data_IF_654880754639
#
_entry.id   IF_654880754639
#
_cell.length_a   1.000
_cell.length_b   1.000
_cell.length_c   1.000
_cell.angle_alpha   90.00
_cell.angle_beta   90.00
_cell.angle_gamma   90.00
#
_symmetry.space_group_name_H-M   'P 1'
#
loop_
_entity.id
_entity.type
_entity.pdbx_description
1 polymer ?
#
# COMPACT_ATOMS: atom_id res chain seq x y z
N UNK A 1 7.07 23.01 -12.82
CA UNK A 1 6.40 22.25 -12.74
C UNK A 1 6.71 20.70 -11.99
N UNK A 2 6.31 20.60 -10.24
CA UNK A 2 6.79 19.70 -9.15
C UNK A 2 5.59 18.97 -9.20
N UNK A 3 5.66 17.61 -9.42
CA UNK A 3 4.30 16.78 -9.19
C UNK A 3 5.16 16.20 -8.08
N UNK A 4 4.49 15.70 -7.14
CA UNK A 4 3.96 14.77 -5.64
C UNK A 4 3.20 13.89 -5.82
N UNK A 5 3.20 12.88 -5.30
CA UNK A 5 2.78 11.82 -5.17
C UNK A 5 1.97 11.51 -3.27
N UNK A 6 0.46 11.29 -3.27
CA UNK A 6 0.10 10.76 -2.19
C UNK A 6 -0.43 9.74 -2.68
N UNK A 7 0.04 8.95 -1.50
CA UNK A 7 -0.51 7.18 -1.93
C UNK A 7 -1.39 6.49 -0.24
N UNK A 8 -2.40 6.32 -0.60
CA UNK A 8 -3.56 5.94 0.28
C UNK A 8 -3.00 4.35 0.18
N UNK A 9 -3.09 3.71 1.67
CA UNK A 9 -2.78 2.31 2.16
C UNK A 9 -3.18 1.96 2.80
N UNK A 10 -4.38 0.80 3.09
CA UNK A 10 -5.13 0.13 3.89
C UNK A 10 -3.60 -0.77 4.80
N UNK A 11 -3.87 -1.05 6.22
CA UNK A 11 -2.88 -1.74 6.52
C UNK A 11 -2.79 -3.52 6.03
N UNK A 12 -4.02 -3.50 5.61
CA UNK A 12 -4.50 -5.10 5.59
C UNK A 12 -3.96 -5.40 3.62
N UNK A 13 -3.45 -4.16 3.20
CA UNK A 13 -2.88 -4.58 1.87
C UNK A 13 -0.86 -4.44 2.69
N UNK A 14 -0.78 -4.39 3.86
CA UNK A 14 0.61 -4.73 3.96
C UNK A 14 1.07 -5.96 4.58
N UNK A 15 -0.41 -6.35 5.13
CA UNK A 15 -0.01 -8.24 5.73
C UNK A 15 -1.40 -8.33 5.75
N UNK A 16 -1.17 -9.91 5.09
CA UNK A 16 -2.61 -10.80 5.04
C UNK A 16 -3.18 -11.44 6.97
N UNK A 17 -4.56 -10.86 7.39
CA UNK A 17 -4.72 -11.87 8.75
C UNK A 17 -3.49 -13.57 8.47
N UNK A 18 -3.88 -13.59 9.94
CA UNK A 18 -3.11 -14.35 10.57
C UNK A 18 -3.68 -16.33 10.21
N UNK A 19 -4.80 -15.79 10.02
CA UNK A 19 -5.87 -16.68 9.79
C UNK A 19 -7.37 -16.77 8.99
N UNK A 20 -7.82 -17.29 8.45
CA UNK A 20 -8.94 -17.58 7.92
C UNK A 20 -9.09 -17.68 6.18
N UNK A 21 -9.99 -18.28 5.76
CA UNK A 21 -10.35 -17.89 4.38
C UNK A 21 -11.12 -17.01 3.87
N UNK A 22 -9.85 -16.23 2.38
CA UNK A 22 -10.77 -15.15 2.05
C UNK A 22 -11.19 -15.53 0.53
N UNK A 23 -12.17 -14.81 -0.14
CA UNK A 23 -12.34 -15.06 -1.07
C UNK A 23 -12.11 -13.68 -1.61
N UNK A 24 -11.22 -13.62 -2.98
CA UNK A 24 -10.43 -12.83 -3.91
C UNK A 24 -11.09 -12.89 -4.96
N UNK A 25 -11.29 -11.84 -5.85
CA UNK A 25 -11.69 -11.83 -7.16
C UNK A 25 -10.43 -12.94 -8.54
N UNK A 26 -11.09 -13.61 -9.14
CA UNK A 26 -10.13 -14.17 -10.22
C UNK A 26 -10.84 -14.12 -11.51
N UNK A 27 -10.37 -14.28 -12.48
CA UNK A 27 -10.53 -13.97 -13.98
C UNK A 27 -11.89 -15.00 -14.08
N UNK A 28 -12.09 -16.60 -13.31
CA UNK A 28 -13.10 -17.54 -13.80
C UNK A 28 -14.28 -17.40 -12.62
N UNK A 29 -14.07 -16.45 -11.59
CA UNK A 29 -14.53 -16.63 -10.00
C UNK A 29 -14.11 -16.58 -9.04
N UNK A 30 -14.49 -16.21 -7.65
CA UNK A 30 -13.74 -15.89 -6.40
C UNK A 30 -12.78 -17.62 -6.09
N UNK A 31 -11.54 -16.96 -6.24
CA UNK A 31 -10.47 -17.83 -6.13
C UNK A 31 -10.46 -18.02 -4.36
N UNK A 32 -10.86 -19.00 -3.57
CA UNK A 32 -10.40 -19.04 -2.09
C UNK A 32 -9.41 -19.49 -1.82
N UNK A 33 -8.33 -18.08 -0.93
CA UNK A 33 -6.81 -18.70 0.20
C UNK A 33 -7.20 -19.01 1.36
N UNK A 34 -6.67 -19.68 1.71
CA UNK A 34 -6.10 -20.22 2.89
C UNK A 34 -4.71 -19.11 4.04
N UNK A 35 -5.34 -18.01 4.64
CA UNK A 35 -4.43 -16.82 4.88
C UNK A 35 -3.48 -17.96 5.93
N UNK A 36 -4.29 -19.05 6.47
CA UNK A 36 -3.10 -19.34 7.54
C UNK A 36 -1.67 -20.74 6.95
N UNK A 37 -2.08 -20.10 5.59
CA UNK A 37 -1.01 -21.51 4.76
C UNK A 37 0.15 -20.65 4.36
N UNK A 38 1.28 -21.30 5.42
CA UNK A 38 2.84 -20.54 5.54
C UNK A 38 3.21 -19.66 4.18
N UNK A 39 3.27 -21.20 3.36
CA UNK A 39 3.89 -20.75 2.31
C UNK A 39 3.01 -20.01 1.18
N UNK A 40 1.79 -19.23 1.28
CA UNK A 40 1.07 -18.25 0.72
C UNK A 40 1.70 -17.30 1.45
N UNK A 41 1.37 -17.41 2.81
CA UNK A 41 1.84 -15.95 3.61
C UNK A 41 3.85 -15.80 2.98
N UNK A 42 4.41 -16.37 2.97
CA UNK A 42 5.69 -15.73 2.20
C UNK A 42 5.77 -15.20 1.16
N UNK A 43 4.64 -16.44 0.23
CA UNK A 43 4.73 -15.93 -1.19
C UNK A 43 3.90 -14.55 -1.50
N UNK A 44 2.82 -14.13 -0.81
CA UNK A 44 2.67 -12.85 -0.63
C UNK A 44 3.21 -11.75 -0.27
N UNK A 45 4.29 -11.96 0.98
CA UNK A 45 4.88 -11.16 1.78
C UNK A 45 6.07 -10.93 0.83
N UNK A 46 6.48 -11.52 0.17
CA UNK A 46 7.89 -11.51 -0.99
C UNK A 46 6.92 -10.45 -2.03
N UNK A 47 6.01 -11.21 -2.53
CA UNK A 47 4.92 -10.40 -3.58
C UNK A 47 5.09 -8.87 -3.06
N UNK A 48 4.42 -8.26 -2.28
CA UNK A 48 4.29 -7.03 -1.68
C UNK A 48 5.36 -6.18 -1.44
N UNK A 49 6.50 -6.73 -1.04
CA UNK A 49 7.66 -6.40 -0.76
C UNK A 49 8.28 -5.99 -2.08
N UNK A 50 8.37 -6.84 -3.18
CA UNK A 50 8.48 -6.46 -4.60
C UNK A 50 7.97 -5.22 -5.21
N UNK A 51 6.85 -5.26 -5.01
CA UNK A 51 5.89 -4.27 -5.34
C UNK A 51 6.05 -2.87 -4.52
N UNK A 52 6.31 -2.86 -3.34
CA UNK A 52 6.66 -1.71 -3.00
C UNK A 52 7.96 -1.14 -3.32
N UNK A 53 9.14 -1.83 -3.13
CA UNK A 53 10.10 -1.66 -3.77
C UNK A 53 10.18 -1.04 -5.02
N UNK A 54 9.53 -1.75 -5.99
CA UNK A 54 9.53 -0.94 -7.33
C UNK A 54 8.49 0.21 -7.49
N UNK A 55 7.48 0.36 -6.70
CA UNK A 55 6.60 1.82 -6.59
C UNK A 55 7.88 2.66 -5.97
N UNK A 56 8.65 2.51 -4.92
CA UNK A 56 9.32 3.46 -4.76
C UNK A 56 10.78 3.78 -4.92
N UNK A 57 11.35 2.80 -5.71
CA UNK A 57 12.29 3.21 -7.03
C UNK A 57 11.54 3.59 -8.43
N UNK A 58 10.88 4.02 -8.87
CA UNK A 58 9.19 4.43 -10.05
C UNK A 58 9.56 5.80 -8.94
N UNK A 59 9.37 6.23 -8.29
CA UNK A 59 9.17 7.56 -7.69
C UNK A 59 10.54 8.27 -7.45
N UNK A 60 11.06 7.42 -6.42
CA UNK A 60 13.10 8.35 -7.12
C UNK A 60 13.06 8.54 -7.96
N UNK A 61 13.04 7.53 -9.02
CA UNK A 61 13.64 7.90 -10.50
C UNK A 61 12.87 9.28 -11.36
N UNK A 62 12.11 9.13 -11.02
CA UNK A 62 11.04 10.21 -11.30
C UNK A 62 11.02 11.96 -10.55
N UNK A 63 11.89 11.87 -9.35
CA UNK A 63 12.49 12.50 -8.72
C UNK A 63 11.24 13.26 -8.08
N UNK A 64 10.03 11.95 -7.94
CA UNK A 64 8.46 12.36 -7.41
C UNK A 64 9.03 11.99 -5.86
N UNK A 65 8.46 13.44 -5.05
CA UNK A 65 8.31 13.29 -3.84
C UNK A 65 7.24 12.28 -3.43
N UNK A 66 6.95 11.39 -2.77
CA UNK A 66 6.10 10.74 -2.26
C UNK A 66 5.73 11.03 -1.08
N UNK A 67 4.66 10.47 0.14
CA UNK A 67 4.07 10.62 0.84
C UNK A 67 2.69 9.44 1.20
N UNK A 68 2.81 8.63 2.49
CA UNK A 68 1.69 7.41 2.50
C UNK A 68 0.97 7.86 3.38
N UNK A 69 -0.44 7.51 3.21
CA UNK A 69 -1.93 7.90 4.00
C UNK A 69 -1.90 6.71 4.79
N UNK A 70 -2.42 6.00 5.89
CA UNK A 70 -3.22 5.14 6.05
C UNK A 70 -4.45 5.16 6.46
N UNK A 71 -5.50 4.34 5.72
CA UNK A 71 -6.61 4.63 5.82
C UNK A 71 -7.35 4.48 7.52
N UNK A 72 -6.70 4.32 8.47
CA UNK A 72 -6.93 4.19 9.91
C UNK A 72 -6.29 5.20 10.22
N UNK A 73 -5.81 6.67 9.80
CA UNK A 73 -5.82 7.76 9.87
C UNK A 73 -6.73 8.79 9.53
N UNK A 74 -6.97 9.61 10.66
CA UNK A 74 -8.35 10.49 9.81
C UNK A 74 -7.51 11.16 9.37
N UNK A 75 -7.77 11.35 7.09
CA UNK A 75 -7.06 12.09 6.35
C UNK A 75 -6.80 13.62 6.61
N UNK A 76 -7.78 14.23 7.22
CA UNK A 76 -7.72 15.93 6.95
C UNK A 76 -6.02 16.07 8.30
N UNK A 77 -5.79 15.56 9.33
CA UNK A 77 -4.96 15.05 10.14
C UNK A 77 -3.86 14.91 9.57
N UNK A 78 -3.59 13.86 9.22
CA UNK A 78 -2.67 13.34 8.25
C UNK A 78 -2.05 13.87 7.39
N UNK A 79 -3.11 14.10 6.23
CA UNK A 79 -2.69 15.18 5.06
C UNK A 79 -2.48 16.64 5.75
N UNK A 80 -2.43 17.33 6.66
CA UNK A 80 -2.16 19.18 7.17
C UNK A 80 -0.62 18.31 7.61
N UNK A 81 0.02 17.29 8.17
CA UNK A 81 1.36 16.73 8.71
C UNK A 81 2.18 16.44 7.54
N UNK A 82 1.71 16.57 6.35
CA UNK A 82 2.13 15.66 5.00
C UNK A 82 2.21 17.29 3.98
N UNK A 83 1.25 18.40 4.56
CA UNK A 83 1.52 19.28 3.27
C UNK A 83 1.90 20.32 4.11
N UNK A 84 2.15 20.34 5.03
CA UNK A 84 2.72 21.94 5.35
C UNK A 84 1.68 23.17 5.75
N UNK A 85 2.28 24.12 5.84
CA UNK A 85 1.65 25.69 5.97
C UNK A 85 1.57 26.22 4.05
N UNK A 86 0.04 25.55 3.63
CA UNK A 86 0.30 25.64 1.83
C UNK A 86 -0.12 24.84 0.93
N UNK A 87 -0.40 23.56 1.69
CA UNK A 87 -0.77 22.51 0.76
C UNK A 87 0.01 21.75 -0.15
N UNK A 88 1.79 21.93 0.50
CA UNK A 88 2.57 21.48 -0.26
C UNK A 88 3.19 20.33 -0.16
N UNK A 89 3.60 19.26 -0.71
CA UNK A 89 4.67 18.33 -0.59
C UNK A 89 6.47 18.75 -0.84
N UNK A 90 6.70 18.84 0.47
CA UNK A 90 7.95 19.59 0.65
C UNK A 90 9.36 18.82 -0.29
#
# INVERSE_FOLDING_TARGET
NSVSAIRIQDPLEKALPSSGRFAVAGPDGPIWFDASNPRFQQAWQQKIETHEQRLADCLRASGVFSATLSTVEDPATALRLLLGPGGRIG
#
